data_IF_645712981285
#
_entry.id   IF_645712981285
#
_cell.length_a   1.000
_cell.length_b   1.000
_cell.length_c   1.000
_cell.angle_alpha   90.00
_cell.angle_beta   90.00
_cell.angle_gamma   90.00
#
_symmetry.space_group_name_H-M   'P 1'
#
loop_
_entity.id
_entity.type
_entity.pdbx_description
1 polymer ?
#
# COMPACT_ATOMS: atom_id res chain seq x y z
N UNK A 1 -16.75 -5.26 -6.34
CA UNK A 1 -15.85 -5.49 -5.65
C UNK A 1 -15.34 -6.18 -4.38
N UNK A 2 -14.05 -6.73 -3.76
CA UNK A 2 -14.16 -7.21 -2.40
C UNK A 2 -12.60 -6.62 -2.55
N UNK A 3 -12.33 -6.26 -1.27
CA UNK A 3 -10.70 -5.47 -1.15
C UNK A 3 -10.52 -6.12 0.46
N UNK A 4 -9.57 -6.85 0.45
CA UNK A 4 -8.67 -7.12 1.49
C UNK A 4 -7.70 -6.69 2.30
N UNK A 5 -7.38 -6.11 3.07
CA UNK A 5 -6.19 -5.03 3.86
C UNK A 5 -5.50 -6.43 4.18
N UNK A 6 -4.21 -6.47 3.53
CA UNK A 6 -3.27 -7.69 4.07
C UNK A 6 -2.73 -7.11 5.22
N UNK A 7 -2.30 -5.76 4.80
CA UNK A 7 -1.40 -5.33 6.09
C UNK A 7 -1.31 -3.71 6.19
N UNK A 8 -1.25 -3.22 7.41
CA UNK A 8 -1.94 -1.91 7.47
C UNK A 8 -0.29 -0.74 8.19
N UNK A 9 0.14 -1.43 8.31
CA UNK A 9 1.70 -0.70 9.13
C UNK A 9 2.21 -0.06 8.16
N UNK A 10 3.03 0.67 7.95
CA UNK A 10 4.62 1.72 7.14
C UNK A 10 5.54 0.15 7.16
N UNK A 11 6.98 0.55 6.74
CA UNK A 11 8.23 -0.16 6.48
C UNK A 11 8.51 -0.68 8.00
N UNK A 12 8.97 -1.88 8.36
CA UNK A 12 9.39 -2.56 9.57
C UNK A 12 7.81 -3.12 10.29
N UNK A 13 6.68 -2.77 9.91
CA UNK A 13 5.61 -3.41 10.23
C UNK A 13 5.24 -2.51 11.85
N UNK A 14 4.35 -3.06 12.57
CA UNK A 14 4.21 -2.93 13.98
C UNK A 14 3.45 -3.90 14.85
N UNK A 15 4.53 -4.21 15.78
CA UNK A 15 5.49 -3.47 16.27
C UNK A 15 6.68 -3.55 14.84
N UNK A 16 7.50 -2.90 15.26
CA UNK A 16 8.93 -2.61 14.36
C UNK A 16 10.03 -3.40 15.52
N UNK A 17 10.75 -4.07 14.70
CA UNK A 17 11.45 -5.35 15.29
C UNK A 17 12.84 -4.43 16.22
N UNK A 18 13.37 -3.84 15.82
CA UNK A 18 14.13 -2.96 17.01
C UNK A 18 13.48 -1.64 17.22
N UNK A 19 12.65 -1.61 17.77
CA UNK A 19 12.00 -0.53 18.32
C UNK A 19 11.36 -0.73 19.21
N UNK A 20 11.79 0.09 20.37
CA UNK A 20 11.61 0.39 21.87
C UNK A 20 10.41 1.09 21.93
N UNK A 21 9.95 2.04 21.51
CA UNK A 21 8.74 3.06 21.57
C UNK A 21 7.41 2.29 22.45
N UNK A 22 7.23 3.06 23.45
CA UNK A 22 5.79 2.74 24.39
C UNK A 22 4.53 1.91 23.30
N UNK A 23 4.07 2.52 22.54
CA UNK A 23 3.25 1.43 21.57
C UNK A 23 4.13 0.72 20.86
N UNK A 24 5.32 0.50 20.28
CA UNK A 24 5.57 -1.14 19.73
C UNK A 24 6.17 -2.05 21.04
N UNK A 25 6.25 -1.41 22.30
CA UNK A 25 6.18 -2.62 23.53
C UNK A 25 4.82 -2.94 24.28
N UNK A 26 3.65 -2.14 23.97
CA UNK A 26 2.45 -2.51 24.03
C UNK A 26 1.88 -3.47 23.07
N UNK A 27 2.24 -3.32 21.64
CA UNK A 27 1.57 -4.54 20.78
C UNK A 27 2.37 -5.59 21.15
N UNK A 28 3.96 -5.41 21.58
CA UNK A 28 4.71 -6.85 21.97
C UNK A 28 4.10 -7.50 22.75
N UNK A 29 3.65 -6.70 24.01
CA UNK A 29 2.75 -7.11 24.85
C UNK A 29 1.30 -7.70 24.48
N UNK A 30 0.74 -7.83 23.70
CA UNK A 30 -0.46 -7.91 23.14
C UNK A 30 -1.75 -6.59 23.92
N UNK A 31 -1.28 -6.19 24.19
CA UNK A 31 -2.07 -5.18 24.92
C UNK A 31 -3.31 -4.81 23.83
N UNK A 32 -4.50 -4.71 24.93
CA UNK A 32 -5.93 -5.06 23.42
C UNK A 32 -6.07 -4.06 23.03
N UNK A 33 -5.10 -2.68 23.29
CA UNK A 33 -5.07 -1.22 22.89
C UNK A 33 -4.08 -0.83 22.01
N UNK A 34 -3.06 -2.34 21.45
CA UNK A 34 -2.07 -2.05 20.43
C UNK A 34 -1.83 -3.16 20.31
N UNK A 35 -3.42 -3.20 18.62
CA UNK A 35 -3.11 -4.40 17.81
C UNK A 35 -1.90 -4.52 16.85
N UNK A 36 -1.24 -5.36 17.00
CA UNK A 36 -0.40 -5.44 15.73
C UNK A 36 -0.67 -5.30 14.38
N UNK A 37 -0.09 -4.68 13.53
CA UNK A 37 -0.13 -5.13 12.08
C UNK A 37 1.10 -5.12 11.04
N UNK A 38 1.18 -5.86 9.79
CA UNK A 38 2.14 -6.14 9.16
C UNK A 38 2.28 -5.16 8.08
N UNK A 39 3.48 -4.71 7.24
CA UNK A 39 3.76 -3.94 6.48
C UNK A 39 2.18 -3.99 5.17
N UNK A 40 2.30 -2.50 4.90
CA UNK A 40 1.59 -2.20 3.83
C UNK A 40 1.31 -3.58 2.88
N UNK A 41 -0.10 -3.86 2.43
CA UNK A 41 -0.80 -4.25 1.06
C UNK A 41 -1.59 -4.55 1.11
N UNK A 42 -2.33 -4.79 0.35
CA UNK A 42 -3.99 -5.15 0.05
C UNK A 42 -3.81 -5.96 -0.99
N UNK A 43 -5.22 -6.63 -1.09
CA UNK A 43 -5.64 -7.39 -2.44
C UNK A 43 -7.28 -7.12 -3.01
N UNK A 44 -7.52 -7.40 -4.12
CA UNK A 44 -8.77 -7.59 -4.87
C UNK A 44 -8.93 -8.05 -5.21
N UNK A 45 -10.49 -8.48 -5.35
CA UNK A 45 -11.05 -9.93 -6.42
C UNK A 45 -12.30 -9.15 -6.62
N UNK A 46 -12.57 -9.78 -7.93
CA UNK A 46 -13.97 -10.02 -7.98
C UNK A 46 -15.31 -11.07 -7.92
N UNK A 47 -14.76 -12.23 -7.10
CA UNK A 47 -15.48 -13.25 -7.13
C UNK A 47 -14.77 -14.38 -5.94
N UNK A 48 -13.53 -13.41 -5.04
CA UNK A 48 -13.18 -14.10 -3.41
C UNK A 48 -12.23 -15.45 -3.83
N UNK A 49 -11.98 -15.57 -5.61
CA UNK A 49 -11.39 -17.02 -5.63
C UNK A 49 -10.33 -16.60 -6.09
N UNK A 50 -10.20 -15.72 -7.06
CA UNK A 50 -8.92 -15.09 -8.32
C UNK A 50 -8.52 -13.16 -7.85
N UNK A 51 -7.39 -13.22 -7.20
CA UNK A 51 -7.23 -12.32 -6.17
C UNK A 51 -5.39 -11.31 -6.77
N UNK A 52 -5.63 -10.36 -7.29
CA UNK A 52 -4.66 -9.28 -7.19
C UNK A 52 -4.22 -8.79 -5.76
N UNK A 53 -3.18 -8.89 -5.78
CA UNK A 53 -2.32 -8.18 -4.89
C UNK A 53 -1.64 -6.56 -4.98
N UNK A 54 -2.03 -5.89 -4.45
CA UNK A 54 -0.89 -4.27 -4.66
C UNK A 54 -0.48 -4.08 -3.76
N UNK A 55 1.39 -4.26 -3.84
CA UNK A 55 1.84 -4.42 -3.17
C UNK A 55 2.28 -5.30 -2.64
N UNK A 56 3.66 -6.12 -2.50
CA UNK A 56 3.97 -7.47 -2.16
C UNK A 56 5.25 -7.09 -0.74
N UNK A 57 4.51 -6.85 0.23
CA UNK A 57 5.39 -6.72 1.61
C UNK A 57 6.04 -7.57 1.94
N UNK A 58 7.40 -7.49 2.93
CA UNK A 58 8.18 -8.32 3.55
C UNK A 58 7.26 -9.98 3.96
N UNK A 59 6.01 -9.45 5.07
CA UNK A 59 5.40 -10.17 5.57
C UNK A 59 4.35 -10.74 4.88
N UNK A 60 4.42 -10.75 3.44
CA UNK A 60 3.53 -11.36 2.36
C UNK A 60 2.99 -12.92 3.07
N UNK A 61 4.15 -14.02 3.46
CA UNK A 61 4.13 -15.21 3.66
C UNK A 61 2.89 -15.03 4.73
N UNK A 62 2.98 -14.35 6.01
CA UNK A 62 2.34 -14.16 7.27
C UNK A 62 0.97 -13.64 7.01
N UNK A 63 0.79 -12.60 5.97
CA UNK A 63 -0.45 -12.18 5.22
C UNK A 63 -1.21 -13.37 4.69
N UNK A 64 -0.66 -13.54 3.72
CA UNK A 64 -1.41 -15.27 3.06
C UNK A 64 -1.79 -16.15 4.06
N UNK A 65 -1.03 -16.42 4.57
CA UNK A 65 -1.72 -17.18 6.24
C UNK A 65 -2.92 -16.44 6.71
N UNK A 66 -2.73 -15.42 7.17
CA UNK A 66 -3.84 -14.97 7.79
C UNK A 66 -5.08 -14.56 6.84
N UNK A 67 -5.35 -14.76 5.81
CA UNK A 67 -6.29 -15.05 4.83
C UNK A 67 -6.18 -16.23 4.17
N UNK A 68 -7.39 -17.32 5.06
CA UNK A 68 -7.21 -18.23 4.03
C UNK A 68 -7.83 -18.59 2.68
N UNK A 69 -8.24 -16.98 2.16
CA UNK A 69 -9.45 -17.23 0.37
C UNK A 69 -7.71 -16.66 -0.24
N UNK A 70 -6.52 -16.49 0.50
CA UNK A 70 -5.70 -16.32 -0.64
C UNK A 70 -4.46 -17.62 -0.41
N UNK A 71 -5.27 -18.48 0.18
CA UNK A 71 -4.53 -19.87 0.44
C UNK A 71 -5.32 -20.79 -0.65
N UNK A 72 -4.55 -22.15 -1.13
CA UNK A 72 -5.21 -23.14 -1.81
C UNK A 72 -6.48 -23.47 -1.00
N UNK A 73 -7.29 -23.83 -1.39
CA UNK A 73 -8.24 -25.13 -0.62
C UNK A 73 -8.65 -26.68 -0.93
N UNK A 74 -8.90 -27.00 -0.03
CA UNK A 74 -8.65 -28.87 -0.35
C UNK A 74 -8.99 -28.95 -1.48
N UNK A 75 -10.04 -28.11 -2.61
CA UNK A 75 -10.71 -28.55 -3.87
C UNK A 75 -9.42 -28.20 -4.79
N UNK A 76 -8.99 -27.36 -4.55
CA UNK A 76 -7.20 -27.30 -5.52
C UNK A 76 -6.58 -28.10 -5.83
N UNK A 77 -5.84 -28.07 -6.66
CA UNK A 77 -4.22 -29.09 -7.11
C UNK A 77 -3.72 -29.14 -6.13
N UNK A 78 -2.60 -29.94 -5.77
CA UNK A 78 -1.52 -29.95 -4.93
C UNK A 78 -0.72 -28.63 -4.60
N UNK A 79 -0.68 -28.01 -5.74
CA UNK A 79 0.26 -26.72 -5.74
C UNK A 79 -0.43 -25.89 -6.75
N UNK A 80 -1.06 -25.20 -5.80
CA UNK A 80 -2.09 -23.61 -6.64
C UNK A 80 -1.68 -22.65 -5.81
N UNK A 81 -2.19 -21.31 -6.68
CA UNK A 81 -2.34 -20.00 -5.79
C UNK A 81 -3.77 -19.51 -6.58
N UNK A 82 -4.74 -18.61 -5.65
CA UNK A 82 -5.51 -17.71 -6.08
C UNK A 82 -4.77 -16.44 -6.86
N UNK A 83 -3.44 -16.19 -6.45
CA UNK A 83 -3.00 -15.31 -6.72
C UNK A 83 -2.51 -14.89 -8.38
N UNK A 84 -3.83 -14.27 -8.92
CA UNK A 84 -3.30 -14.01 -10.39
C UNK A 84 -2.72 -12.27 -10.73
N UNK A 85 -2.16 -11.73 -10.04
CA UNK A 85 -0.92 -11.15 -10.27
C UNK A 85 -0.62 -9.98 -9.06
N UNK A 86 0.16 -9.51 -9.11
CA UNK A 86 0.73 -8.51 -8.25
C UNK A 86 0.85 -7.25 -8.93
N UNK A 87 0.75 -5.94 -8.55
CA UNK A 87 0.51 -4.50 -9.05
C UNK A 87 1.53 -3.86 -8.03
N UNK A 88 2.76 -2.95 -7.88
CA UNK A 88 3.74 -2.32 -7.47
C UNK A 88 3.30 -0.59 -7.69
N UNK A 89 3.18 -0.17 -6.24
CA UNK A 89 3.14 1.50 -6.44
C UNK A 89 4.48 2.08 -6.26
N UNK A 90 5.43 1.21 -6.18
CA UNK A 90 7.02 2.14 -5.99
C UNK A 90 7.84 1.03 -5.44
N UNK A 91 9.63 0.97 -5.62
CA UNK A 91 10.34 -0.04 -5.50
C UNK A 91 10.73 -0.15 -4.17
N UNK A 92 10.08 0.52 -3.09
CA UNK A 92 10.70 0.62 -1.41
C UNK A 92 10.85 -0.90 -1.22
N UNK A 93 11.40 -1.36 -0.20
CA UNK A 93 11.84 -2.87 -0.06
C UNK A 93 9.95 -3.16 1.05
N UNK A 94 9.29 -2.88 1.43
CA UNK A 94 8.04 -2.48 2.14
C UNK A 94 6.86 -2.86 1.24
N UNK A 95 7.33 -2.79 -0.25
CA UNK A 95 6.69 -2.75 -0.83
C UNK A 95 6.50 -3.76 -2.24
N UNK A 96 8.08 -3.91 -1.84
CA UNK A 96 8.39 -5.09 -3.39
C UNK A 96 9.18 -6.08 -2.90
N UNK A 97 9.88 -6.95 -1.53
CA UNK A 97 10.59 -7.61 -0.81
C UNK A 97 9.99 -9.06 -0.40
N UNK A 98 8.44 -8.84 -0.90
CA UNK A 98 7.50 -9.90 -0.64
C UNK A 98 7.14 -10.77 -1.75
N UNK A 99 7.93 -10.34 -3.06
CA UNK A 99 7.52 -11.15 -4.26
C UNK A 99 8.53 -12.23 -4.28
N UNK A 100 9.43 -12.28 -2.97
CA UNK A 100 10.64 -13.33 -3.39
C UNK A 100 9.37 -14.46 -2.46
N UNK A 101 9.03 -14.41 -1.93
CA UNK A 101 7.77 -15.49 -1.28
C UNK A 101 7.61 -16.04 -2.49
N UNK A 102 7.29 -15.36 -3.73
CA UNK A 102 5.81 -15.80 -4.86
C UNK A 102 6.88 -16.60 -5.81
N UNK A 103 8.35 -16.93 -5.70
CA UNK A 103 9.21 -17.95 -6.64
C UNK A 103 8.87 -19.45 -6.46
N UNK A 104 7.77 -20.13 -6.26
CA UNK A 104 7.18 -21.82 -6.00
C UNK A 104 6.66 -21.53 -7.28
N UNK A 105 7.40 -21.53 -8.87
CA UNK A 105 6.89 -21.64 -9.77
C UNK A 105 5.22 -21.64 -10.62
N UNK A 106 4.71 -20.57 -9.61
CA UNK A 106 2.80 -20.30 -9.76
C UNK A 106 2.63 -19.13 -10.71
N UNK A 107 2.59 -19.23 -11.91
CA UNK A 107 1.78 -18.32 -12.41
C UNK A 107 1.35 -17.14 -11.84
N UNK A 108 1.61 -15.88 -12.36
CA UNK A 108 1.17 -14.50 -12.09
C UNK A 108 1.87 -13.31 -13.10
N UNK A 109 0.81 -12.28 -13.20
CA UNK A 109 1.01 -11.18 -14.08
C UNK A 109 2.08 -10.00 -12.71
N UNK A 110 2.86 -9.85 -13.41
CA UNK A 110 3.65 -8.71 -12.55
C UNK A 110 3.73 -7.15 -12.71
N UNK A 111 2.77 -6.50 -12.37
CA UNK A 111 2.38 -5.14 -12.87
C UNK A 111 3.01 -3.68 -12.36
N UNK A 112 3.94 -2.97 -13.18
CA UNK A 112 4.52 -1.37 -12.43
C UNK A 112 4.88 -0.51 -13.16
N UNK A 113 5.09 0.42 -12.60
CA UNK A 113 5.84 1.40 -13.98
C UNK A 113 6.99 0.72 -13.93
N UNK A 114 7.59 1.24 -15.63
CA UNK A 114 8.99 0.75 -16.40
C UNK A 114 10.05 1.12 -15.59
N UNK A 115 9.83 2.28 -14.69
CA UNK A 115 10.95 2.93 -13.67
C UNK A 115 11.04 1.74 -12.69
N UNK A 116 10.15 1.05 -12.10
CA UNK A 116 9.93 0.39 -10.95
C UNK A 116 10.29 -0.94 -11.40
N UNK A 117 10.31 -1.49 -12.70
CA UNK A 117 10.50 -2.97 -12.98
C UNK A 117 12.04 -3.27 -13.53
N UNK A 118 12.66 -2.04 -13.99
CA UNK A 118 13.65 -1.22 -14.28
C UNK A 118 14.68 -1.87 -12.80
N UNK A 119 14.32 -1.28 -11.52
CA UNK A 119 14.90 -1.70 -10.06
C UNK A 119 14.94 -2.62 -10.14
N UNK A 120 13.61 -4.10 -10.28
CA UNK A 120 13.79 -5.54 -9.80
C UNK A 120 14.94 -5.82 -10.78
N UNK A 121 14.74 -5.07 -12.21
CA UNK A 121 15.73 -6.18 -12.92
C UNK A 121 17.39 -5.97 -13.03
N UNK A 122 17.37 -4.88 -12.40
CA UNK A 122 18.82 -4.41 -11.64
C UNK A 122 18.93 -5.15 -10.51
N UNK A 123 18.54 -5.60 -9.68
CA UNK A 123 18.61 -6.33 -8.39
C UNK A 123 18.20 -8.02 -8.80
N UNK A 124 19.39 -8.31 -8.62
CA UNK A 124 19.49 -10.10 -9.25
C UNK A 124 19.16 -11.20 -7.95
N UNK A 125 18.70 -10.96 -7.04
CA UNK A 125 17.38 -11.73 -6.07
C UNK A 125 16.11 -11.95 -6.61
N UNK A 126 15.58 -10.95 -7.52
CA UNK A 126 13.94 -10.73 -8.17
C UNK A 126 14.15 -11.82 -9.35
N UNK A 127 15.17 -12.52 -9.86
CA UNK A 127 15.52 -13.11 -11.11
C UNK A 127 14.81 -14.65 -10.43
N UNK A 128 15.02 -15.23 -9.06
CA UNK A 128 13.62 -16.45 -8.59
C UNK A 128 12.65 -16.01 -9.18
N UNK A 129 12.26 -14.84 -9.52
CA UNK A 129 11.01 -14.89 -10.34
C UNK A 129 10.96 -15.52 -11.71
N UNK A 130 10.90 -16.60 -11.84
CA UNK A 130 11.38 -16.94 -13.41
C UNK A 130 10.08 -16.30 -14.16
N UNK A 131 10.28 -15.85 -15.90
CA UNK A 131 10.00 -15.36 -16.63
C UNK A 131 8.95 -15.83 -17.75
N UNK A 132 9.10 -17.65 -17.22
CA UNK A 132 8.39 -18.74 -17.96
C UNK A 132 6.80 -18.35 -16.66
N UNK A 133 7.08 -17.78 -15.48
CA UNK A 133 5.76 -17.85 -14.84
C UNK A 133 5.42 -17.16 -14.29
N UNK A 134 6.32 -15.92 -14.75
CA UNK A 134 6.24 -14.65 -14.18
C UNK A 134 6.02 -13.52 -15.07
N UNK A 135 5.08 -13.09 -15.69
CA UNK A 135 5.32 -12.18 -16.96
C UNK A 135 4.84 -10.27 -16.57
N UNK A 136 6.30 -10.10 -16.61
CA UNK A 136 6.21 -8.63 -16.24
C UNK A 136 6.22 -7.78 -17.41
N UNK A 137 4.73 -6.87 -16.49
CA UNK A 137 3.86 -6.09 -17.50
C UNK A 137 4.25 -4.30 -16.94
N UNK A 138 4.49 -3.62 -17.87
CA UNK A 138 5.16 -2.21 -17.74
C UNK A 138 3.36 -1.78 -17.90
N UNK A 139 3.38 -0.85 -17.02
CA UNK A 139 2.60 -0.14 -17.29
C UNK A 139 2.74 1.72 -17.20
N UNK A 140 1.84 2.48 -17.99
CA UNK A 140 2.21 4.08 -18.21
C UNK A 140 0.67 4.98 -17.49
N UNK A 141 1.95 6.23 -16.93
CA UNK A 141 1.01 6.78 -16.26
C UNK A 141 -0.46 7.05 -16.63
N UNK A 142 -1.48 7.64 -16.27
CA UNK A 142 -2.75 7.79 -16.69
C UNK A 142 -3.17 6.79 -17.82
N UNK A 143 -2.74 5.61 -18.25
CA UNK A 143 -3.29 4.78 -19.48
C UNK A 143 -3.92 3.67 -18.22
N UNK A 144 -5.45 3.93 -19.10
CA UNK A 144 -6.24 2.32 -18.40
C UNK A 144 -5.85 1.10 -18.37
N UNK A 145 -5.75 0.28 -17.87
CA UNK A 145 -5.35 -1.34 -17.91
C UNK A 145 -5.99 -2.16 -17.75
N UNK A 146 -6.56 -3.30 -18.24
CA UNK A 146 -7.33 -4.16 -17.57
C UNK A 146 -6.48 -5.21 -16.84
N UNK A 147 -6.70 -5.51 -15.58
CA UNK A 147 -6.04 -6.65 -15.05
C UNK A 147 -6.36 -7.69 -15.52
N UNK A 148 -5.58 -8.72 -15.75
CA UNK A 148 -5.73 -10.21 -16.39
C UNK A 148 -5.81 -11.37 -15.85
N UNK A 149 -6.27 -12.12 -15.93
CA UNK A 149 -5.83 -13.24 -15.32
C UNK A 149 -5.10 -14.20 -16.12
N UNK A 150 -4.49 -15.34 -15.35
CA UNK A 150 -3.09 -15.85 -15.29
C UNK A 150 -3.16 -16.85 -17.37
N UNK A 151 -4.41 -16.89 -17.54
CA UNK A 151 -4.89 -17.84 -18.60
C UNK A 151 -5.51 -16.19 -19.60
N UNK A 152 -4.78 -14.88 -19.65
CA UNK A 152 -5.52 -13.88 -20.54
C UNK A 152 -6.54 -13.25 -20.77
N UNK A 153 -7.71 -13.73 -19.90
CA UNK A 153 -9.30 -13.63 -19.85
C UNK A 153 -8.97 -12.41 -18.57
N UNK A 154 -10.32 -11.58 -19.27
CA UNK A 154 -10.38 -10.05 -18.52
C UNK A 154 -10.69 -10.36 -16.76
N UNK A 155 -10.26 -9.83 -16.04
CA UNK A 155 -10.84 -9.79 -14.65
C UNK A 155 -12.14 -8.91 -14.27
N UNK A 156 -12.60 -7.97 -15.11
CA UNK A 156 -13.11 -7.39 -14.64
C UNK A 156 -13.03 -6.08 -14.42
N UNK A 157 -11.44 -6.02 -13.44
CA UNK A 157 -10.63 -4.65 -12.81
C UNK A 157 -10.28 -4.34 -13.79
N UNK A 158 -10.19 -2.97 -14.06
CA UNK A 158 -9.54 -1.65 -14.87
C UNK A 158 -8.31 -0.80 -14.05
N UNK A 159 -7.39 -1.01 -14.12
CA UNK A 159 -6.42 0.32 -12.70
C UNK A 159 -6.05 1.20 -13.80
N UNK A 160 -6.35 2.91 -13.29
CA UNK A 160 -5.29 3.92 -13.89
C UNK A 160 -4.37 4.22 -12.73
N UNK A 161 -3.03 3.79 -13.33
CA UNK A 161 -1.30 4.30 -12.15
C UNK A 161 -2.04 5.59 -12.48
N UNK A 162 -1.34 6.72 -11.58
CA UNK A 162 -0.79 7.97 -12.26
C UNK A 162 -0.01 8.72 -10.70
N UNK A 163 0.82 9.46 -11.39
CA UNK A 163 1.65 10.08 -10.28
C UNK A 163 1.26 10.67 -9.34
N UNK A 164 1.77 10.43 -8.37
CA UNK A 164 1.64 11.45 -6.83
C UNK A 164 2.87 12.22 -6.42
N UNK A 165 2.60 13.14 -5.82
CA UNK A 165 3.95 13.56 -4.53
C UNK A 165 4.21 12.74 -3.81
N UNK A 166 5.67 12.28 -4.31
CA UNK A 166 6.48 11.19 -2.90
C UNK A 166 8.00 11.49 -3.73
N UNK A 167 8.46 10.27 -3.58
CA UNK A 167 9.96 10.57 -3.68
C UNK A 167 10.40 8.65 -4.71
N UNK A 168 11.71 8.78 -4.85
CA UNK A 168 12.11 7.52 -4.73
C UNK A 168 12.68 6.82 -3.90
N UNK A 169 12.35 5.74 -4.10
CA UNK A 169 12.50 4.77 -2.95
C UNK A 169 13.92 4.74 -2.35
N UNK A 170 14.27 4.89 -0.83
CA UNK A 170 14.98 5.04 -0.04
C UNK A 170 16.79 4.99 -0.34
N UNK A 171 16.31 3.30 -0.53
CA UNK A 171 17.89 2.87 -0.87
C UNK A 171 18.63 3.33 -2.24
N UNK A 172 17.40 3.68 -3.59
CA UNK A 172 18.04 4.73 -4.77
C UNK A 172 18.25 6.26 -4.39
N UNK A 173 17.92 6.88 -3.54
CA UNK A 173 18.49 8.00 -3.48
C UNK A 173 19.67 8.22 -3.57
N UNK A 174 19.78 9.14 -4.06
CA UNK A 174 20.90 9.90 -4.39
C UNK A 174 21.30 11.52 -4.76
N UNK A 175 22.07 12.09 -3.69
CA UNK A 175 21.55 13.53 -3.07
C UNK A 175 22.58 14.08 -3.89
N UNK A 176 23.55 13.77 -4.46
CA UNK A 176 24.24 14.67 -5.91
C UNK A 176 23.25 15.12 -6.72
N UNK A 177 21.89 14.37 -7.16
CA UNK A 177 20.69 14.44 -7.72
C UNK A 177 19.71 16.02 -7.08
N UNK A 178 20.15 16.82 -6.01
CA UNK A 178 19.65 17.76 -5.47
C UNK A 178 18.58 17.12 -4.23
N UNK A 179 17.44 18.00 -4.12
CA UNK A 179 17.00 17.68 -3.12
C UNK A 179 15.59 16.89 -3.21
N UNK A 180 15.17 16.22 -4.52
CA UNK A 180 14.29 15.55 -4.78
C UNK A 180 15.10 14.19 -4.84
N UNK A 181 16.28 14.07 -4.94
CA UNK A 181 17.01 13.07 -4.27
C UNK A 181 17.35 12.01 -5.76
N UNK A 182 17.04 12.50 -7.78
CA UNK A 182 16.59 11.94 -8.04
C UNK A 182 15.37 11.03 -8.35
N UNK A 183 14.51 11.33 -8.26
CA UNK A 183 12.95 11.03 -8.49
C UNK A 183 12.61 11.69 -9.54
N UNK A 184 11.52 10.69 -9.94
CA UNK A 184 10.80 11.22 -11.37
C UNK A 184 9.52 10.86 -11.20
N UNK A 185 8.84 11.29 -11.97
CA UNK A 185 7.12 10.74 -11.70
C UNK A 185 6.70 9.31 -11.61
N UNK A 186 7.67 8.33 -12.47
CA UNK A 186 7.24 7.00 -12.48
C UNK A 186 7.75 5.89 -10.71
N UNK A 187 8.48 7.03 -9.80
CA UNK A 187 9.28 6.34 -8.72
C UNK A 187 7.63 6.47 -7.62
N UNK A 188 6.85 6.99 -7.63
CA UNK A 188 5.76 7.14 -6.96
C UNK A 188 4.42 6.97 -7.14
N UNK A 189 3.48 6.19 -7.27
CA UNK A 189 2.13 6.21 -7.88
C UNK A 189 1.44 5.50 -7.01
N UNK A 190 -0.16 6.19 -7.52
CA UNK A 190 -1.63 6.10 -7.07
C UNK A 190 -1.81 5.18 -7.71
N UNK A 191 -2.99 4.90 -7.50
CA UNK A 191 -4.00 3.75 -8.41
C UNK A 191 -5.50 4.39 -8.40
N UNK A 192 -6.48 4.13 -9.80
CA UNK A 192 -7.96 4.51 -9.63
C UNK A 192 -8.20 3.14 -10.12
N UNK A 193 -8.98 2.51 -9.32
CA UNK A 193 -9.52 1.07 -9.49
C UNK A 193 -10.93 1.10 -9.98
N UNK A 194 -11.55 0.50 -11.15
CA UNK A 194 -12.63 0.79 -11.63
C UNK A 194 -12.86 -1.09 -11.77
N UNK A 195 -14.49 -0.95 -11.34
CA UNK A 195 -15.05 -2.29 -11.54
C UNK A 195 -15.87 -2.58 -13.12
N UNK A 196 -16.57 -3.41 -13.87
CA UNK A 196 -16.92 -3.95 -15.24
C UNK A 196 -17.48 -3.12 -15.94
N UNK A 197 -18.47 -2.28 -14.88
CA UNK A 197 -19.13 -0.88 -15.29
C UNK A 197 -18.69 0.51 -15.77
N UNK A 198 -16.83 0.15 -15.46
CA UNK A 198 -16.02 1.28 -15.48
C UNK A 198 -16.08 2.31 -14.99
N UNK A 199 -17.06 2.32 -13.93
CA UNK A 199 -16.97 3.23 -12.24
C UNK A 199 -15.70 3.18 -11.42
N UNK A 200 -15.20 4.16 -11.03
CA UNK A 200 -14.14 4.30 -10.23
C UNK A 200 -15.04 3.69 -8.84
N UNK A 201 -14.57 2.47 -8.27
CA UNK A 201 -14.52 1.66 -7.19
C UNK A 201 -13.97 2.68 -5.86
N UNK A 202 -12.43 3.00 -6.05
CA UNK A 202 -11.72 3.33 -5.15
C UNK A 202 -10.45 3.69 -5.19
N UNK A 203 -10.04 4.60 -5.10
CA UNK A 203 -8.34 4.91 -4.87
C UNK A 203 -7.62 4.14 -3.74
N UNK A 204 -6.51 3.88 -4.19
CA UNK A 204 -5.11 3.53 -3.70
C UNK A 204 -4.00 4.10 -3.54
N UNK A 205 -3.43 5.15 -2.63
CA UNK A 205 -2.65 6.13 -2.57
C UNK A 205 -2.02 6.13 -0.82
N UNK A 206 -0.73 4.83 -1.17
CA UNK A 206 -0.61 4.43 0.43
C UNK A 206 0.77 5.18 0.51
N UNK A 207 1.42 6.02 -0.23
CA UNK A 207 2.40 7.23 -0.11
C UNK A 207 2.14 8.29 -1.24
N UNK A 208 1.91 9.29 -0.25
CA UNK A 208 1.31 10.99 -0.51
C UNK A 208 1.79 11.75 0.09
N UNK A 209 3.02 12.67 -0.46
CA UNK A 209 4.12 13.82 -0.17
C UNK A 209 3.11 15.02 0.37
N UNK A 210 2.15 15.35 -0.56
CA UNK A 210 1.06 16.68 -0.51
C UNK A 210 -0.12 16.25 -1.16
N UNK A 211 -1.02 17.01 -1.06
CA UNK A 211 -2.26 17.29 -1.77
C UNK A 211 -2.99 18.33 -2.90
N UNK A 212 -1.89 18.56 -3.78
CA UNK A 212 -2.13 19.19 -4.75
C UNK A 212 -3.56 19.49 -5.07
N UNK A 213 -4.44 20.71 -5.79
CA UNK A 213 -5.51 20.69 -6.31
C UNK A 213 -6.24 19.84 -7.04
N UNK A 214 -5.28 19.78 -8.26
CA UNK A 214 -5.55 18.55 -9.14
C UNK A 214 -5.46 17.07 -8.55
N UNK A 215 -5.05 16.61 -7.66
CA UNK A 215 -5.37 15.31 -6.88
C UNK A 215 -6.49 15.58 -5.83
N UNK A 216 -7.10 16.87 -5.12
CA UNK A 216 -7.93 16.60 -4.39
C UNK A 216 -9.28 16.35 -5.73
N UNK A 217 -9.32 17.93 -6.92
CA UNK A 217 -10.27 17.45 -8.34
C UNK A 217 -10.77 15.37 -8.15
N UNK A 218 -9.28 15.03 -8.62
CA UNK A 218 -9.25 13.23 -9.19
C UNK A 218 -9.88 12.89 -8.17
N UNK A 219 -9.65 13.00 -6.74
CA UNK A 219 -10.47 12.01 -6.12
C UNK A 219 -11.35 12.08 -4.99
N UNK A 220 -12.35 13.28 -5.37
CA UNK A 220 -13.33 13.93 -4.98
C UNK A 220 -14.52 13.29 -5.70
N UNK A 221 -15.22 12.60 -4.94
CA UNK A 221 -16.59 11.91 -5.24
C UNK A 221 -16.52 10.56 -4.92
N UNK A 222 -15.43 10.17 -4.78
CA UNK A 222 -14.67 8.80 -4.68
C UNK A 222 -15.60 7.96 -3.73
N UNK A 223 -16.09 7.00 -4.23
CA UNK A 223 -16.81 5.57 -3.45
C UNK A 223 -15.96 5.64 -2.31
N UNK A 224 -14.71 5.11 -2.35
CA UNK A 224 -13.67 4.69 -1.23
C UNK A 224 -12.27 5.45 -1.60
N UNK A 225 -11.68 5.74 -0.50
CA UNK A 225 -10.14 6.19 -0.60
C UNK A 225 -9.27 5.17 0.31
N UNK A 226 -8.29 4.40 0.30
CA UNK A 226 -7.39 3.93 1.47
C UNK A 226 -6.17 5.16 0.65
N UNK A 227 -6.09 5.71 1.78
CA UNK A 227 -4.66 7.05 1.54
C UNK A 227 -3.96 6.59 2.71
N UNK A 228 -2.73 7.73 2.27
CA UNK A 228 -1.51 7.40 3.22
C UNK A 228 -1.64 8.00 4.93
N UNK A 229 -1.23 7.26 5.87
CA UNK A 229 -1.37 7.60 6.85
C UNK A 229 -0.21 7.61 8.00
N UNK A 230 1.16 7.47 7.04
CA UNK A 230 2.02 7.11 7.91
C UNK A 230 2.72 8.10 9.36
N UNK A 231 1.97 9.34 9.06
CA UNK A 231 2.75 10.19 10.80
C UNK A 231 1.42 10.94 11.13
N UNK A 232 1.17 11.30 12.11
CA UNK A 232 0.64 12.00 12.61
C UNK A 232 0.92 13.43 12.71
N UNK A 233 1.85 13.61 13.23
CA UNK A 233 2.68 14.89 12.50
C UNK A 233 3.84 14.57 12.14
N UNK A 234 4.32 15.51 11.39
CA UNK A 234 5.53 15.74 10.40
C UNK A 234 7.03 15.07 11.30
N UNK A 235 7.02 16.01 12.18
CA UNK A 235 8.28 16.00 12.96
C UNK A 235 8.22 14.54 14.08
N UNK A 236 6.94 13.63 14.20
CA UNK A 236 6.81 12.83 14.89
C UNK A 236 8.19 11.99 15.15
N UNK A 237 8.63 11.36 14.35
CA UNK A 237 9.90 10.70 14.63
C UNK A 237 10.82 11.52 15.28
N UNK A 238 11.52 12.17 14.67
CA UNK A 238 12.15 13.13 15.50
C UNK A 238 11.88 13.05 17.05
N UNK A 239 10.77 13.87 17.19
CA UNK A 239 10.18 13.95 18.76
C UNK A 239 10.20 12.92 19.60
N UNK A 240 10.02 11.58 18.68
CA UNK A 240 9.81 10.24 19.70
C UNK A 240 11.38 10.03 19.72
N UNK A 241 12.36 10.53 19.25
CA UNK A 241 13.59 10.01 19.24
C UNK A 241 13.98 8.62 18.33
N UNK A 242 12.98 8.21 17.56
CA UNK A 242 13.23 6.74 16.71
C UNK A 242 13.56 6.92 15.48
N UNK A 243 13.87 8.57 14.61
CA UNK A 243 14.26 8.72 13.53
C UNK A 243 14.65 10.19 13.64
N UNK A 244 15.86 10.17 12.51
CA UNK A 244 16.15 12.16 12.13
C UNK A 244 15.52 12.69 10.97
N UNK A 245 14.38 11.84 10.28
CA UNK A 245 13.86 12.17 8.85
C UNK A 245 12.46 12.45 9.48
N UNK A 246 12.02 13.62 8.65
CA UNK A 246 10.53 14.06 8.83
C UNK A 246 9.79 13.22 7.88
N UNK A 247 8.27 13.56 7.96
CA UNK A 247 7.19 12.56 6.65
C UNK A 247 7.60 13.30 5.20
N UNK A 248 7.74 14.75 4.95
CA UNK A 248 8.41 15.31 4.10
C UNK A 248 9.34 14.47 3.34
N UNK A 249 10.72 14.74 4.18
CA UNK A 249 11.68 14.07 3.99
C UNK A 249 11.54 12.35 3.42
N UNK A 250 10.32 11.93 3.64
CA UNK A 250 10.30 10.54 3.42
C UNK A 250 9.23 10.31 2.17
N UNK A 251 8.76 11.32 2.11
CA UNK A 251 7.50 11.22 1.21
C UNK A 251 6.17 11.38 1.44
N UNK A 252 5.86 11.55 2.51
CA UNK A 252 4.30 11.46 3.35
C UNK A 252 4.11 12.78 4.24
N UNK A 253 2.86 13.13 3.56
CA UNK A 253 2.57 14.07 4.47
C UNK A 253 1.55 13.32 6.05
N UNK A 254 1.73 14.96 6.97
CA UNK A 254 0.66 14.45 7.96
C UNK A 254 -0.56 13.76 7.84
N UNK A 255 -1.25 13.49 8.72
CA UNK A 255 -1.95 13.15 9.03
C UNK A 255 -3.19 14.65 9.52
N UNK A 256 -2.52 15.17 10.61
CA UNK A 256 -2.64 16.44 11.06
C UNK A 256 -2.34 17.52 10.97
N UNK A 257 -2.75 18.78 11.47
CA UNK A 257 -2.33 19.49 11.34
C UNK A 257 -3.13 20.73 10.02
N UNK A 258 -2.47 21.98 9.53
CA UNK A 258 -3.31 22.74 8.62
C UNK A 258 -2.93 22.30 7.31
N UNK A 259 -1.94 21.84 7.21
CA UNK A 259 -1.41 21.06 6.15
C UNK A 259 -1.36 19.16 5.78
N UNK A 260 -2.19 19.29 6.71
CA UNK A 260 -2.03 17.38 7.01
C UNK A 260 -3.08 17.17 6.22
N UNK A 261 -3.28 15.86 5.79
CA UNK A 261 -4.24 14.87 5.16
C UNK A 261 -5.90 15.49 5.41
N UNK A 262 -6.06 15.10 6.93
CA UNK A 262 -7.74 15.16 7.58
C UNK A 262 -7.81 16.69 6.68
N UNK A 263 -6.95 17.65 6.70
CA UNK A 263 -7.65 19.10 6.80
C UNK A 263 -7.66 19.46 5.27
N UNK A 264 -6.68 18.59 4.54
CA UNK A 264 -7.24 18.77 2.50
C UNK A 264 -8.14 18.00 2.29
N UNK A 265 -8.76 17.06 3.26
CA UNK A 265 -9.69 16.09 2.49
C UNK A 265 -10.89 16.75 2.90
N UNK A 266 -11.49 17.70 3.59
CA UNK A 266 -12.50 18.40 4.88
C UNK A 266 -13.47 18.37 4.27
N UNK A 267 -13.16 19.12 2.59
CA UNK A 267 -14.24 19.80 1.83
C UNK A 267 -14.79 18.86 0.68
N UNK A 268 -13.96 17.31 0.39
CA UNK A 268 -13.73 16.43 -0.43
C UNK A 268 -15.23 15.59 -0.03
N UNK A 269 -16.02 15.21 -0.76
CA UNK A 269 -17.21 14.33 -0.97
C UNK A 269 -17.23 13.11 -0.89
N UNK A 270 -16.20 12.42 -0.25
CA UNK A 270 -15.59 11.13 -0.39
C UNK A 270 -16.59 9.88 0.69
N UNK A 271 -16.95 9.25 0.09
CA UNK A 271 -18.22 8.47 0.68
C UNK A 271 -17.38 7.94 2.08
N UNK A 272 -16.40 7.06 1.63
CA UNK A 272 -15.51 6.36 2.74
C UNK A 272 -13.88 6.27 3.10
N UNK A 273 -13.23 6.52 3.76
CA UNK A 273 -11.82 7.08 3.90
C UNK A 273 -11.07 6.06 5.03
N UNK A 274 -10.01 5.68 4.38
CA UNK A 274 -9.22 4.83 5.36
C UNK A 274 -7.74 4.54 5.06
N UNK A 275 -7.26 5.07 6.06
CA UNK A 275 -5.89 5.11 6.68
C UNK A 275 -5.32 4.05 6.44
N UNK A 276 -4.33 3.53 5.62
CA UNK A 276 -3.19 2.77 5.27
C UNK A 276 -1.47 3.22 5.22
N UNK A 277 -1.05 2.55 5.85
CA UNK A 277 0.60 2.76 5.66
C UNK A 277 1.05 3.14 6.66
N UNK A 278 1.02 3.06 8.38
CA UNK A 278 0.80 3.33 9.75
C UNK A 278 2.06 3.36 10.27
N UNK A 279 3.07 4.40 10.52
CA UNK A 279 4.11 4.17 10.85
C UNK A 279 3.56 3.44 12.30
N UNK A 280 5.09 2.65 12.96
CA UNK A 280 5.01 2.46 14.25
C UNK A 280 5.11 3.49 15.47
N UNK A 281 5.20 4.46 15.53
CA UNK A 281 5.17 6.06 16.06
C UNK A 281 3.76 6.53 15.93
N UNK A 282 3.43 6.76 15.25
CA UNK A 282 2.12 6.77 15.06
C UNK A 282 0.68 6.58 15.94
N UNK A 283 0.16 7.82 17.00
CA UNK A 283 -0.73 7.65 18.23
C UNK A 283 -2.08 6.68 17.55
N UNK A 284 -2.61 7.04 16.40
CA UNK A 284 -3.41 6.54 15.72
C UNK A 284 -3.99 5.23 15.73
N UNK A 285 -2.63 4.31 15.59
CA UNK A 285 -2.29 2.60 16.17
C UNK A 285 -2.83 2.00 17.58
N UNK A 286 -3.03 2.92 18.57
CA UNK A 286 -3.82 3.04 19.77
C UNK A 286 -5.18 2.96 19.75
N UNK A 287 -5.92 2.19 19.96
CA UNK A 287 -7.57 1.86 20.26
C UNK A 287 -8.40 3.04 20.68
N UNK A 288 -7.27 3.86 21.75
CA UNK A 288 -8.10 4.35 22.48
C UNK A 288 -7.04 5.83 22.50
N UNK A 289 -6.28 6.09 21.61
CA UNK A 289 -6.11 7.17 22.01
C UNK A 289 -6.74 8.74 21.02
N UNK A 290 -6.22 9.97 21.75
CA UNK A 290 -6.87 11.05 21.14
C UNK A 290 -7.11 11.32 19.78
N UNK A 291 -5.53 10.96 19.21
CA UNK A 291 -5.56 11.18 18.15
C UNK A 291 -6.28 10.33 16.89
N UNK A 292 -6.62 9.06 17.29
CA UNK A 292 -7.16 8.21 16.80
C UNK A 292 -9.37 8.93 16.65
N UNK A 293 -9.16 9.32 17.80
CA UNK A 293 -10.65 9.74 17.92
C UNK A 293 -11.15 11.08 16.85
N UNK A 294 -9.88 11.91 16.88
CA UNK A 294 -9.49 13.10 15.95
C UNK A 294 -10.03 12.70 14.45
N UNK A 295 -9.14 11.29 14.17
CA UNK A 295 -9.30 11.12 12.38
C UNK A 295 -10.65 10.38 12.71
N UNK A 296 -11.38 9.89 13.47
CA UNK A 296 -12.53 9.24 13.54
C UNK A 296 -13.91 10.33 13.34
N UNK A 297 -13.39 11.04 13.98
CA UNK A 297 -14.46 12.28 14.17
C UNK A 297 -14.39 13.17 12.70
N UNK A 298 -13.60 13.25 12.48
CA UNK A 298 -13.09 13.59 10.49
C UNK A 298 -13.62 12.47 9.91
N UNK A 299 -13.96 11.64 10.03
CA UNK A 299 -14.89 10.60 9.29
C UNK A 299 -13.90 9.51 8.32
N UNK A 300 -12.41 9.48 9.42
CA UNK A 300 -11.55 8.69 8.55
C UNK A 300 -11.85 7.05 9.85
N UNK A 301 -11.47 6.22 8.90
CA UNK A 301 -11.03 4.98 9.56
C UNK A 301 -9.66 4.33 9.64
N UNK A 302 -9.01 3.64 10.56
CA UNK A 302 -7.69 3.35 10.61
C UNK A 302 -7.76 1.47 10.38
N UNK A 303 -7.34 1.39 9.63
CA UNK A 303 -6.96 0.20 8.65
C UNK A 303 -6.51 -1.22 9.37
N UNK A 304 -6.81 -2.24 9.38
CA UNK A 304 -5.75 -3.35 10.02
C UNK A 304 -5.65 -4.28 9.14
N UNK A 305 -5.10 -5.55 9.56
CA UNK A 305 -4.78 -6.63 9.21
C UNK A 305 -6.27 -7.38 8.69
N UNK A 306 -6.53 -8.06 7.81
CA UNK A 306 -7.58 -8.66 7.40
C UNK A 306 -8.79 -8.08 7.34
N UNK A 307 -8.90 -6.57 7.11
CA UNK A 307 -10.14 -5.69 7.05
C UNK A 307 -10.45 -6.37 5.78
N UNK A 308 -12.03 -6.46 6.07
CA UNK A 308 -12.83 -6.75 4.45
C UNK A 308 -13.33 -5.66 4.30
N UNK A 309 -13.19 -5.13 3.01
CA UNK A 309 -14.40 -4.05 2.52
C UNK A 309 -14.94 -4.35 0.98
N UNK A 310 -15.96 -4.55 1.04
CA UNK A 310 -17.23 -4.44 0.08
C UNK A 310 -17.79 -3.69 -0.35
N UNK A 311 -17.47 -3.02 -2.13
CA UNK A 311 -17.76 -2.26 -2.75
C UNK A 311 -18.90 -2.78 -3.40
#
# INVERSE_FOLDING_TARGET
MYIRVLGAAAGGGYPQWNCNHPNSRLARNKNPEAIARTQSSIAISMDKKRWFIFNASPDLRHQLWNNPELMPSAEDPLRYSPIMGVLLTNADVDHTAGLINLRESQSFNLYGTQRVLGVLESNTIFNVLNPKFVKRNPIKLNEAIPLKYTDDTNSGITVTPFAVPGKVALWLEDESKGSNFGSVEEDTIALEVKGPEGNTEFFYIPGCANMPDWLKERVDKANLILFDGTLWTDDEMIKENVGIKTGQRMGHMSMSGSKGSIEAFKKLNIKRKIFIHINTTNPTLLENSTERKVANEAGWEIAFDTMEIKI
#
